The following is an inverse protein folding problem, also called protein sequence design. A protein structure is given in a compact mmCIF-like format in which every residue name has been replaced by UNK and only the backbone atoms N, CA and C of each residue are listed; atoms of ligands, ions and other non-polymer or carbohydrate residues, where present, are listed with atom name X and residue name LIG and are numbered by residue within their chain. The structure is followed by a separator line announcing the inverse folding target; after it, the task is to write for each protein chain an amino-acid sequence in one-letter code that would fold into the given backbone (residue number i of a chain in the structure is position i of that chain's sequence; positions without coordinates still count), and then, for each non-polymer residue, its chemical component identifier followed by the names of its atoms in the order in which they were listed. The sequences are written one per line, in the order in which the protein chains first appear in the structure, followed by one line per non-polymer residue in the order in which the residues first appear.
data_IF_204699381203
#
_entry.id   IF_204699381203
#
_cell.length_a   1.000
_cell.length_b   1.000
_cell.length_c   1.000
_cell.angle_alpha   90.00
_cell.angle_beta   90.00
_cell.angle_gamma   90.00
#
_symmetry.space_group_name_H-M   'P 1'
#
loop_
_entity.id
_entity.type
_entity.pdbx_description
1 polymer ?
#
# COMPACT_ATOMS: atom_id res chain seq x y z
N UNK A 1 6.48 -0.95 -10.82
CA UNK A 1 6.81 -2.55 -10.05
C UNK A 1 6.52 -3.48 -10.57
N UNK A 2 6.86 -4.52 -10.26
CA UNK A 2 6.48 -5.73 -10.92
C UNK A 2 6.69 -6.68 -9.75
N UNK A 3 5.36 -7.49 -9.93
CA UNK A 3 5.46 -9.12 -9.37
C UNK A 3 5.19 -9.76 -10.41
N UNK A 4 6.21 -11.14 -9.75
CA UNK A 4 5.82 -12.58 -10.41
C UNK A 4 5.25 -13.60 -9.62
N UNK A 5 4.72 -14.18 -10.75
CA UNK A 5 3.71 -15.11 -9.87
C UNK A 5 4.29 -16.30 -10.63
N UNK A 6 5.42 -17.00 -9.81
CA UNK A 6 6.32 -18.34 -10.03
C UNK A 6 5.53 -19.22 -10.37
N UNK A 7 4.39 -19.71 -10.14
CA UNK A 7 3.66 -20.97 -10.24
C UNK A 7 3.25 -21.01 -11.87
N UNK A 8 2.71 -19.80 -12.20
CA UNK A 8 1.96 -19.36 -13.29
C UNK A 8 2.94 -19.01 -14.25
N UNK A 9 4.27 -18.64 -14.31
CA UNK A 9 5.51 -17.67 -15.05
C UNK A 9 4.56 -16.61 -15.41
N UNK A 10 4.45 -15.86 -14.70
CA UNK A 10 3.01 -14.65 -14.81
C UNK A 10 3.96 -13.39 -14.18
N UNK A 11 4.35 -12.18 -15.46
CA UNK A 11 4.85 -11.29 -14.75
C UNK A 11 3.75 -10.29 -14.74
N UNK A 12 3.46 -9.79 -13.47
CA UNK A 12 2.51 -8.34 -13.29
C UNK A 12 3.15 -6.87 -13.04
N UNK A 13 2.50 -6.05 -13.93
CA UNK A 13 3.34 -4.57 -13.96
C UNK A 13 2.73 -3.66 -13.05
N UNK A 14 2.92 -2.98 -12.06
CA UNK A 14 1.79 -2.13 -11.58
C UNK A 14 2.75 -0.84 -11.24
N UNK A 15 1.89 0.17 -11.19
CA UNK A 15 2.37 1.51 -10.81
C UNK A 15 1.56 1.83 -9.40
N UNK A 16 2.08 2.92 -8.52
CA UNK A 16 1.74 3.03 -7.08
C UNK A 16 0.83 4.22 -7.21
N UNK A 17 -0.22 4.55 -5.96
CA UNK A 17 -0.56 5.72 -5.73
C UNK A 17 0.12 6.62 -5.10
N UNK A 18 -0.28 7.57 -5.00
CA UNK A 18 -0.09 9.18 -4.77
C UNK A 18 0.26 9.23 -3.07
N UNK A 19 1.24 9.36 -2.71
CA UNK A 19 0.76 8.98 -0.56
C UNK A 19 0.55 10.98 -0.33
N UNK A 20 -0.21 11.42 0.09
CA UNK A 20 -0.01 12.37 0.84
C UNK A 20 0.03 12.66 2.54
N UNK A 21 0.95 13.23 3.00
CA UNK A 21 0.83 13.52 4.41
C UNK A 21 0.13 14.76 4.75
N UNK A 22 -0.94 14.25 5.60
CA UNK A 22 -2.20 15.37 5.84
C UNK A 22 -2.52 15.90 7.49
N UNK A 23 -2.06 17.07 7.46
CA UNK A 23 -2.59 17.94 9.10
C UNK A 23 -3.82 18.75 8.57
N UNK A 24 -3.82 18.49 9.98
CA UNK A 24 -5.34 19.25 10.68
C UNK A 24 -5.09 20.30 10.49
N UNK A 25 -5.28 21.68 10.01
CA UNK A 25 -5.09 22.81 10.21
C UNK A 25 -5.70 24.07 11.00
N UNK A 26 -7.41 23.31 11.31
CA UNK A 26 -7.60 24.28 11.91
C UNK A 26 -7.88 24.16 13.38
N UNK A 27 -7.01 24.48 14.41
CA UNK A 27 -6.75 24.40 15.50
C UNK A 27 -5.22 23.73 15.78
N UNK A 28 -4.23 24.63 15.49
CA UNK A 28 -2.81 23.91 15.30
C UNK A 28 -2.98 22.93 16.99
N UNK A 29 -2.17 21.81 16.65
CA UNK A 29 -1.42 20.92 17.94
C UNK A 29 -2.52 19.38 18.31
N UNK A 30 -3.66 19.42 18.05
CA UNK A 30 -4.56 18.25 18.12
C UNK A 30 -4.48 17.20 18.09
N UNK A 31 -3.90 16.99 16.27
CA UNK A 31 -4.42 15.58 15.82
C UNK A 31 -3.02 14.92 15.00
N UNK A 32 -2.90 13.89 15.14
CA UNK A 32 -1.61 13.31 14.88
C UNK A 32 -1.43 12.54 13.34
N UNK A 33 -0.87 13.80 12.70
CA UNK A 33 -0.51 13.44 11.18
C UNK A 33 -0.84 11.97 10.18
N UNK A 34 -1.58 12.09 9.34
CA UNK A 34 -1.56 10.74 8.87
C UNK A 34 -1.08 10.60 7.11
N UNK A 35 -0.99 9.82 6.94
CA UNK A 35 -0.73 9.06 5.27
C UNK A 35 -2.37 8.85 4.78
N UNK A 36 -2.61 9.60 3.87
CA UNK A 36 -3.83 9.52 2.56
C UNK A 36 -2.84 9.24 1.30
N UNK A 37 -3.50 7.47 0.84
CA UNK A 37 -3.29 7.73 -0.45
C UNK A 37 -4.04 8.12 -1.52
N UNK A 38 -3.88 8.04 -2.69
CA UNK A 38 -4.57 9.08 -3.56
C UNK A 38 -3.91 8.44 -5.29
N UNK A 39 -5.32 9.08 -6.00
CA UNK A 39 -4.97 8.35 -7.29
C UNK A 39 -5.07 7.16 -8.24
N UNK A 40 -4.95 7.38 -9.59
CA UNK A 40 -5.06 5.77 -10.35
C UNK A 40 -4.10 4.75 -10.34
N UNK A 41 -3.91 4.28 -10.39
CA UNK A 41 -3.07 2.61 -10.17
C UNK A 41 -3.45 1.63 -11.38
N UNK A 42 -2.62 1.20 -11.92
CA UNK A 42 -2.94 -0.24 -12.37
C UNK A 42 -1.70 -1.43 -12.56
N UNK A 43 -2.25 -2.32 -12.94
CA UNK A 43 -2.20 -3.95 -12.76
C UNK A 43 -2.53 -4.44 -14.02
N UNK A 44 -1.29 -5.06 -14.19
CA UNK A 44 -1.78 -5.46 -15.91
C UNK A 44 -0.35 -6.88 -16.06
N UNK A 45 -0.67 -7.67 -16.54
CA UNK A 45 -0.37 -8.93 -17.27
C UNK A 45 -0.47 -8.78 -18.61
N UNK A 46 1.05 -8.87 -18.82
CA UNK A 46 1.09 -8.98 -20.51
C UNK A 46 0.89 -10.59 -21.08
N UNK A 47 1.29 -11.54 -20.50
CA UNK A 47 0.97 -12.86 -20.71
C UNK A 47 -0.38 -13.29 -20.48
N UNK A 48 -1.20 -13.27 -19.68
CA UNK A 48 -2.26 -13.10 -19.84
C UNK A 48 -3.38 -12.55 -20.25
N UNK A 49 -3.28 -10.86 -20.58
CA UNK A 49 -4.21 -10.02 -21.00
C UNK A 49 -5.09 -9.35 -20.05
N UNK A 50 -4.65 -9.81 -18.55
CA UNK A 50 -5.75 -9.10 -17.21
C UNK A 50 -5.08 -7.83 -17.26
N UNK A 51 -6.16 -7.17 -17.05
CA UNK A 51 -5.81 -6.03 -16.65
C UNK A 51 -6.76 -5.05 -14.97
N UNK A 52 -6.32 -4.71 -14.78
CA UNK A 52 -7.14 -3.72 -13.54
C UNK A 52 -6.86 -2.42 -13.06
N UNK A 53 -7.91 -1.32 -12.95
CA UNK A 53 -8.05 -0.24 -12.91
C UNK A 53 -8.34 -0.02 -11.40
N UNK A 54 -7.44 1.34 -10.25
CA UNK A 54 -7.43 1.32 -9.17
C UNK A 54 -7.21 2.64 -8.98
N UNK A 55 -8.21 3.00 -8.02
CA UNK A 55 -8.06 4.19 -7.72
C UNK A 55 -8.78 4.54 -5.87
N UNK A 56 -7.16 4.85 -5.71
CA UNK A 56 -7.57 5.30 -4.29
C UNK A 56 -7.80 6.42 -4.04
N UNK A 57 -9.23 6.49 -3.17
CA UNK A 57 -9.75 8.15 -2.93
C UNK A 57 -8.88 8.90 -1.92
N UNK A 58 -8.63 10.14 -1.90
CA UNK A 58 -8.66 11.08 -0.97
C UNK A 58 -9.64 11.19 -0.47
N UNK A 59 -10.31 12.06 1.36
CA UNK A 59 -10.68 12.06 1.75
C UNK A 59 -11.52 13.65 1.05
N UNK A 60 -13.00 13.61 0.81
CA UNK A 60 -13.16 15.14 0.64
C UNK A 60 -12.92 15.92 1.57
N UNK A 61 -13.15 17.60 0.94
CA UNK A 61 -12.83 18.68 2.21
C UNK A 61 -14.25 18.54 3.01
N UNK A 62 -15.68 18.32 2.41
CA UNK A 62 -16.98 18.25 2.88
C UNK A 62 -17.25 16.51 3.24
N UNK A 63 -16.48 16.51 4.24
CA UNK A 63 -17.39 14.66 4.79
C UNK A 63 -16.71 13.46 4.08
N UNK A 64 -17.08 12.50 4.38
CA UNK A 64 -16.60 11.30 3.74
C UNK A 64 -15.79 10.46 4.45
N UNK A 65 -15.63 8.94 4.21
CA UNK A 65 -14.64 8.26 5.08
C UNK A 65 -13.28 8.21 4.65
N UNK A 66 -12.35 8.08 5.25
CA UNK A 66 -10.64 7.95 5.03
C UNK A 66 -10.54 6.68 4.11
N UNK A 67 -9.47 6.41 3.55
CA UNK A 67 -8.88 5.53 3.20
C UNK A 67 -9.75 4.45 2.14
N UNK A 68 -11.01 5.29 0.95
CA UNK A 68 -11.86 4.48 0.67
C UNK A 68 -10.72 3.82 -0.94
N UNK A 69 -11.06 3.14 -1.50
CA UNK A 69 -10.24 2.37 -2.48
C UNK A 69 -11.83 1.79 -3.92
N UNK A 70 -11.46 1.87 -4.92
CA UNK A 70 -12.48 1.28 -5.85
C UNK A 70 -11.10 0.53 -7.31
N UNK A 71 -11.88 -0.87 -7.75
CA UNK A 71 -11.23 -1.19 -8.54
C UNK A 71 -11.87 -1.53 -9.43
N UNK A 72 -11.44 -1.87 -10.72
CA UNK A 72 -12.31 -2.84 -12.06
C UNK A 72 -10.97 -3.45 -12.23
N UNK A 73 -11.59 -4.76 -12.42
CA UNK A 73 -11.10 -5.45 -13.19
C UNK A 73 -11.22 -6.04 -14.49
N UNK A 74 -10.15 -6.31 -15.50
CA UNK A 74 -11.06 -6.21 -17.06
C UNK A 74 -10.52 -7.98 -17.07
N UNK A 75 -11.45 -8.64 -18.02
CA UNK A 75 -10.72 -9.49 -19.09
C UNK A 75 -9.85 -9.00 -19.94
N UNK A 76 -9.16 -9.91 -21.00
CA UNK A 76 -8.30 -9.80 -21.91
C UNK A 76 -9.40 -9.08 -23.19
N UNK A 77 -8.86 -8.06 -23.18
CA UNK A 77 -9.40 -7.10 -24.76
C UNK A 77 -11.36 -7.01 -24.66
N UNK A 78 -11.49 -6.87 -23.04
CA UNK A 78 -12.82 -6.40 -22.74
C UNK A 78 -12.84 -5.24 -22.45
N UNK A 79 -14.16 -4.31 -22.40
CA UNK A 79 -14.07 -3.16 -21.87
C UNK A 79 -15.25 -2.71 -20.85
N UNK A 80 -15.60 -3.47 -20.48
CA UNK A 80 -16.45 -3.97 -18.91
C UNK A 80 -15.65 -4.91 -18.46
N UNK A 81 -15.72 -3.99 -17.14
CA UNK A 81 -15.07 -5.03 -16.52
C UNK A 81 -15.89 -6.62 -15.45
N UNK A 82 -15.22 -7.58 -15.48
CA UNK A 82 -16.26 -8.52 -14.63
C UNK A 82 -16.24 -9.02 -13.51
N UNK A 83 -15.20 -7.92 -12.83
CA UNK A 83 -15.36 -7.77 -11.30
C UNK A 83 -15.00 -6.39 -10.75
N UNK A 84 -15.90 -6.18 -9.75
CA UNK A 84 -15.21 -4.79 -9.30
C UNK A 84 -15.25 -4.72 -7.49
N UNK A 85 -13.92 -4.09 -7.23
CA UNK A 85 -13.98 -4.23 -5.55
C UNK A 85 -13.87 -2.99 -5.19
N UNK A 86 -14.67 -2.74 -3.92
CA UNK A 86 -14.37 -1.13 -3.41
C UNK A 86 -14.69 -1.45 -1.69
N UNK A 87 -14.00 -0.41 -1.21
CA UNK A 87 -14.22 -0.64 0.47
C UNK A 87 -13.18 0.24 1.20
N UNK A 88 -12.16 0.03 1.82
CA UNK A 88 -11.58 0.91 2.66
C UNK A 88 -10.16 -0.11 2.83
N UNK A 89 -8.86 0.29 1.76
CA UNK A 89 -7.48 -0.70 1.76
C UNK A 89 -7.43 -0.84 3.48
N UNK A 90 -7.15 -0.31 4.26
CA UNK A 90 -6.45 -0.67 5.76
C UNK A 90 -7.94 -1.10 6.63
N UNK A 91 -9.14 -1.57 6.09
CA UNK A 91 -10.51 -2.17 6.84
C UNK A 91 -10.89 -3.37 5.84
N UNK A 92 -12.05 -3.29 5.09
CA UNK A 92 -12.46 -4.52 4.63
C UNK A 92 -12.87 -3.93 2.94
N UNK A 93 -12.32 -4.60 2.33
CA UNK A 93 -13.11 -4.24 0.80
C UNK A 93 -14.01 -5.49 0.06
N UNK A 94 -14.72 -5.55 -0.57
CA UNK A 94 -16.07 -6.24 -1.13
C UNK A 94 -15.70 -6.15 -2.66
N UNK A 95 -15.85 -7.51 -2.95
CA UNK A 95 -15.89 -7.95 -4.92
C UNK A 95 -17.28 -8.07 -5.34
N UNK A 96 -17.60 -7.08 -6.30
CA UNK A 96 -19.11 -7.19 -6.82
C UNK A 96 -18.41 -8.18 -8.11
N UNK A 97 -19.15 -9.29 -8.62
CA UNK A 97 -19.07 -9.72 -9.71
C UNK A 97 -20.23 -9.40 -10.59
N UNK A 98 -19.71 -9.36 -11.79
CA UNK A 98 -21.05 -9.79 -12.78
C UNK A 98 -22.08 -10.01 -12.97
N UNK A 99 -22.19 -11.71 -12.11
CA UNK A 99 -23.34 -12.52 -11.63
C UNK A 99 -24.61 -11.47 -10.94
N UNK A 100 -24.05 -10.20 -10.12
CA UNK A 100 -24.79 -9.76 -9.17
C UNK A 100 -24.25 -9.78 -7.98
N UNK A 101 -23.12 -11.06 -7.09
CA UNK A 101 -22.84 -11.71 -6.02
C UNK A 101 -22.31 -10.50 -5.74
N UNK A 102 -22.07 -10.25 -4.09
CA UNK A 102 -21.27 -9.23 -3.75
C UNK A 102 -20.37 -10.34 -2.23
N UNK A 103 -18.94 -10.22 -2.01
CA UNK A 103 -18.75 -11.40 -1.22
C UNK A 103 -17.69 -10.43 -0.45
N UNK A 104 -17.18 -10.49 1.09
CA UNK A 104 -16.32 -9.83 1.56
C UNK A 104 -14.90 -10.41 0.13
N UNK A 105 -13.82 -9.67 0.10
CA UNK A 105 -12.78 -9.28 -1.08
C UNK A 105 -11.78 -9.61 -0.32
N UNK A 106 -11.21 -8.88 0.66
CA UNK A 106 -9.98 -9.30 1.64
C UNK A 106 -11.31 -8.14 3.66
N UNK A 107 -10.36 -8.64 4.08
CA UNK A 107 -10.47 -8.02 5.29
C UNK A 107 -8.86 -7.66 6.04
N UNK A 108 -8.64 -6.72 6.08
CA UNK A 108 -7.26 -6.11 6.46
C UNK A 108 -6.78 -6.58 7.99
N UNK A 109 -7.96 -6.42 8.76
CA UNK A 109 -8.15 -6.12 10.64
C UNK A 109 -7.88 -7.67 10.78
N UNK A 110 -8.25 -8.64 9.84
CA UNK A 110 -8.17 -10.26 10.14
C UNK A 110 -6.96 -11.04 9.67
N UNK A 111 -6.76 -10.31 8.60
CA UNK A 111 -5.12 -11.15 8.28
C UNK A 111 -3.60 -11.13 9.08
N UNK A 112 -3.51 -11.90 9.55
CA UNK A 112 -2.35 -12.07 10.31
C UNK A 112 -1.02 -11.83 9.41
N UNK A 113 -0.26 -10.78 10.13
CA UNK A 113 0.76 -10.22 9.38
C UNK A 113 2.40 -11.06 9.54
N UNK A 114 2.37 -11.71 8.44
CA UNK A 114 3.96 -12.06 8.60
C UNK A 114 4.78 -11.19 8.54
N UNK A 115 5.84 -11.08 8.92
CA UNK A 115 6.95 -10.31 9.96
C UNK A 115 8.38 -11.07 8.64
N UNK A 116 8.82 -10.14 8.01
CA UNK A 116 10.04 -10.11 6.70
C UNK A 116 11.20 -10.83 7.78
N UNK A 117 11.56 -11.74 7.31
CA UNK A 117 12.56 -12.97 8.16
C UNK A 117 13.96 -12.42 7.45
N UNK A 118 14.89 -11.89 8.60
CA UNK A 118 16.26 -11.04 7.91
C UNK A 118 17.18 -11.65 8.80
N UNK A 119 18.08 -11.60 8.17
CA UNK A 119 19.65 -12.13 9.09
C UNK A 119 19.86 -11.27 10.10
N UNK A 120 20.63 -12.06 10.98
CA UNK A 120 21.11 -11.36 12.19
C UNK A 120 21.66 -10.21 11.79
N UNK A 121 22.76 -8.89 12.46
CA UNK A 121 23.02 -8.32 12.47
C UNK A 121 24.59 -8.39 11.93
N UNK A 122 25.12 -9.29 13.20
CA UNK A 122 26.06 -10.05 13.09
C UNK A 122 26.30 -10.41 11.18
N UNK A 123 25.76 -11.39 10.52
CA UNK A 123 25.72 -11.63 9.37
C UNK A 123 25.42 -10.93 8.07
N UNK A 124 24.93 -9.72 8.66
CA UNK A 124 24.71 -8.63 7.21
C UNK A 124 26.54 -7.71 6.58
N UNK A 125 25.87 -7.81 5.67
CA UNK A 125 27.14 -6.61 4.92
C UNK A 125 26.37 -5.14 5.54
N UNK A 126 28.25 -4.36 5.31
CA UNK A 126 27.69 -3.09 5.78
C UNK A 126 27.00 -2.09 5.21
N UNK A 127 26.51 -2.57 3.66
CA UNK A 127 25.82 -1.86 3.43
C UNK A 127 24.33 -2.26 3.09
N UNK A 128 23.97 -3.60 4.26
CA UNK A 128 22.73 -3.88 3.90
C UNK A 128 21.50 -2.93 4.99
N UNK A 129 20.41 -2.49 4.65
CA UNK A 129 19.76 -1.36 5.24
C UNK A 129 20.04 -1.64 6.99
N UNK A 130 19.59 -2.90 7.42
CA UNK A 130 19.81 -2.14 8.90
C UNK A 130 21.24 -2.77 9.38
N UNK A 131 21.82 -3.28 8.95
CA UNK A 131 23.63 -2.50 9.12
C UNK A 131 23.88 -1.55 9.23
N UNK A 132 23.71 -0.66 7.70
CA UNK A 132 23.90 0.85 7.35
C UNK A 132 23.29 1.64 8.85
N UNK A 133 21.77 1.55 8.76
CA UNK A 133 21.37 2.39 9.43
C UNK A 133 20.79 2.38 10.59
N UNK A 134 22.12 1.33 11.78
CA UNK A 134 22.29 0.61 12.61
C UNK A 134 22.29 1.85 13.77
N UNK A 135 23.11 2.77 14.04
CA UNK A 135 22.99 3.65 14.83
C UNK A 135 21.83 5.12 14.77
N UNK A 136 21.51 5.10 13.38
CA UNK A 136 20.28 6.19 13.65
C UNK A 136 19.14 5.67 13.89
N UNK A 137 18.69 4.50 13.66
CA UNK A 137 17.39 3.59 13.79
C UNK A 137 17.39 3.68 15.85
N UNK A 138 18.58 3.08 16.34
CA UNK A 138 18.94 3.04 17.51
C UNK A 138 18.82 4.85 18.69
N UNK A 139 19.42 5.48 17.92
CA UNK A 139 19.44 6.82 18.43
C UNK A 139 17.89 7.37 18.19
N UNK A 140 17.07 6.94 17.15
CA UNK A 140 15.94 7.44 17.02
C UNK A 140 14.41 6.67 18.06
N UNK A 141 15.22 5.52 18.49
CA UNK A 141 14.28 4.76 19.44
C UNK A 141 14.60 5.62 20.74
N UNK A 142 15.70 5.69 20.93
CA UNK A 142 16.02 6.49 22.53
C UNK A 142 15.74 7.98 22.65
N UNK A 143 15.35 8.70 21.39
CA UNK A 143 14.73 9.78 21.19
C UNK A 143 15.77 10.60 21.48
N UNK A 144 16.95 10.28 20.56
CA UNK A 144 18.27 11.31 20.72
C UNK A 144 18.71 11.53 19.40
N UNK A 145 18.00 12.44 19.22
CA UNK A 145 17.67 13.81 17.96
C UNK A 145 19.13 14.11 17.29
N UNK A 146 20.13 14.52 18.11
CA UNK A 146 21.24 15.01 17.79
C UNK A 146 22.28 13.93 17.48
N UNK A 147 22.29 12.85 18.01
CA UNK A 147 23.19 11.46 18.01
C UNK A 147 22.40 10.91 16.61
N UNK A 148 20.65 10.83 16.17
CA UNK A 148 20.35 10.21 15.49
C UNK A 148 21.08 10.80 13.55
N UNK A 149 20.93 12.13 13.82
CA UNK A 149 21.34 13.63 12.50
C UNK A 149 22.86 13.50 12.99
N UNK A 150 23.75 13.29 13.73
CA UNK A 150 25.27 12.97 13.46
C UNK A 150 25.41 11.18 12.98
N UNK A 151 25.32 10.52 13.33
CA UNK A 151 25.13 9.26 12.54
C UNK A 151 24.52 9.06 11.13
N UNK A 152 23.77 9.96 10.04
CA UNK A 152 23.46 9.85 8.92
C UNK A 152 23.93 10.20 8.65
N UNK A 153 25.40 11.33 8.64
CA UNK A 153 26.59 11.76 7.81
C UNK A 153 27.38 9.95 7.01
#
# INVERSE_FOLDING_TARGET
GCVTCLDYDEHYILTFPNGYGRQVNTLSILTVPWIELGGECSISCSKTGYNASIVFHTKPFYGGKKHRITAEIFSPNDKKPFCSVEGEWNGVMYAKYSTGENTVFIDTKKMPTIKKKVRKLEDQEDFESRCLWKDVTYNLKIRDIDAATAAKH
#
